data_IF_831893719360
#
_entry.id   IF_831893719360
#
_cell.length_a   1.000
_cell.length_b   1.000
_cell.length_c   1.000
_cell.angle_alpha   90.00
_cell.angle_beta   90.00
_cell.angle_gamma   90.00
#
_symmetry.space_group_name_H-M   'P 1'
#
loop_
_entity.id
_entity.type
_entity.pdbx_description
1 polymer ?
#
# COMPACT_ATOMS: atom_id res chain seq x y z
N UNK A 1 19.75 12.36 -17.67
CA UNK A 1 18.74 12.09 -17.11
C UNK A 1 17.92 13.40 -16.18
N UNK A 2 16.36 13.19 -15.78
CA UNK A 2 16.52 13.86 -14.50
C UNK A 2 15.85 13.24 -13.83
N UNK A 3 15.61 13.22 -12.73
CA UNK A 3 15.33 12.57 -11.49
C UNK A 3 14.70 13.09 -10.44
N UNK A 4 13.90 12.69 -9.24
CA UNK A 4 13.57 13.34 -7.71
C UNK A 4 13.29 11.99 -7.07
N UNK A 5 13.39 13.03 -5.84
CA UNK A 5 13.43 11.52 -4.66
C UNK A 5 13.62 11.87 -3.70
N UNK A 6 13.68 11.33 -2.21
CA UNK A 6 14.00 11.68 -0.88
C UNK A 6 15.08 11.24 -0.76
N UNK A 7 16.08 12.58 0.14
CA UNK A 7 17.27 11.93 0.71
C UNK A 7 17.66 11.06 2.00
N UNK A 8 18.14 10.15 1.51
CA UNK A 8 18.59 8.94 2.80
C UNK A 8 19.76 9.27 2.85
N UNK A 9 21.12 9.99 2.75
CA UNK A 9 22.22 9.78 3.43
C UNK A 9 22.48 11.25 2.62
N UNK A 10 23.91 11.90 3.07
CA UNK A 10 24.05 13.10 2.60
C UNK A 10 25.80 12.87 3.03
N UNK A 11 27.13 12.68 2.54
CA UNK A 11 28.64 11.86 2.94
C UNK A 11 29.09 13.34 2.27
N UNK A 12 29.67 14.04 2.52
CA UNK A 12 30.40 15.20 2.26
C UNK A 12 31.87 14.55 2.22
N UNK A 13 32.75 15.21 1.17
CA UNK A 13 34.49 14.81 1.38
C UNK A 13 35.13 16.32 0.62
N UNK A 14 34.70 17.14 1.11
CA UNK A 14 35.78 18.63 0.84
C UNK A 14 35.00 19.32 -0.28
N UNK A 15 35.22 19.22 -1.40
CA UNK A 15 34.72 19.96 -2.62
C UNK A 15 33.62 18.80 -3.23
N UNK A 16 33.54 17.71 -2.64
CA UNK A 16 32.33 16.81 -3.12
C UNK A 16 31.56 15.92 -2.01
N UNK A 17 30.70 15.64 -2.66
CA UNK A 17 29.30 14.76 -1.71
C UNK A 17 28.58 13.71 -2.57
N UNK A 18 28.53 12.67 -1.99
CA UNK A 18 27.51 11.76 -2.24
C UNK A 18 26.93 11.75 -1.70
N UNK A 19 25.37 12.06 -2.18
CA UNK A 19 23.69 11.48 -1.96
C UNK A 19 23.56 10.70 -2.28
N UNK A 20 22.54 9.57 -1.38
CA UNK A 20 21.47 8.67 -1.80
C UNK A 20 20.69 9.32 -1.91
N UNK A 21 19.92 9.20 -3.03
CA UNK A 21 18.49 9.25 -3.29
C UNK A 21 17.78 8.24 -3.99
N UNK A 22 16.07 8.22 -3.15
CA UNK A 22 15.08 7.46 -3.10
C UNK A 22 14.01 7.56 -3.79
N UNK A 23 13.43 6.66 -4.75
CA UNK A 23 11.92 6.75 -5.24
C UNK A 23 11.53 5.56 -4.79
N UNK A 24 9.87 5.59 -5.78
CA UNK A 24 9.63 4.18 -5.84
C UNK A 24 9.95 3.19 -6.75
N UNK A 25 10.72 3.51 -7.79
CA UNK A 25 12.10 2.59 -8.55
C UNK A 25 12.73 1.80 -7.53
N UNK A 26 13.45 2.77 -6.45
CA UNK A 26 14.66 2.08 -5.84
C UNK A 26 16.11 3.65 -4.93
N UNK A 27 17.33 2.69 -4.89
CA UNK A 27 17.95 4.17 -4.67
C UNK A 27 19.11 4.10 -5.73
N UNK A 28 19.44 5.67 -5.91
CA UNK A 28 20.56 5.62 -6.57
C UNK A 28 21.48 6.90 -6.00
N UNK A 29 22.94 6.55 -6.32
CA UNK A 29 23.84 7.38 -5.48
C UNK A 29 24.06 8.82 -6.82
N UNK A 30 23.97 9.83 -6.06
CA UNK A 30 24.17 11.17 -6.64
C UNK A 30 25.87 11.67 -6.26
N UNK A 31 26.71 11.92 -7.08
CA UNK A 31 27.76 12.46 -7.12
C UNK A 31 27.75 13.71 -7.62
N UNK A 32 28.22 14.56 -6.68
CA UNK A 32 28.10 16.23 -6.67
C UNK A 32 29.40 16.42 -6.42
N UNK A 33 29.83 17.57 -7.39
CA UNK A 33 30.74 18.23 -7.23
C UNK A 33 30.44 19.58 -7.40
N UNK A 34 31.49 20.55 -6.45
CA UNK A 34 31.18 21.79 -6.34
C UNK A 34 31.28 22.47 -7.63
N UNK A 35 32.91 21.99 -8.46
CA UNK A 35 33.04 22.85 -9.62
C UNK A 35 31.91 22.63 -10.98
N UNK A 36 30.99 21.66 -10.75
CA UNK A 36 30.29 21.22 -11.78
C UNK A 36 28.28 21.91 -12.01
N UNK A 37 28.40 22.18 -10.06
CA UNK A 37 27.40 22.59 -9.79
C UNK A 37 27.41 23.55 -9.39
N UNK A 38 28.24 24.81 -9.44
CA UNK A 38 28.37 25.76 -9.00
C UNK A 38 28.20 26.09 -7.61
N UNK A 39 29.30 27.31 -7.28
CA UNK A 39 28.90 27.74 -5.92
C UNK A 39 28.00 27.77 -4.75
N UNK A 40 26.71 28.71 -5.68
CA UNK A 40 25.93 29.07 -5.22
C UNK A 40 24.83 28.41 -4.72
N UNK A 41 24.69 26.68 -6.11
CA UNK A 41 24.06 25.32 -5.59
C UNK A 41 24.65 24.46 -5.01
N UNK A 42 25.89 24.77 -4.97
CA UNK A 42 26.59 23.32 -4.19
C UNK A 42 26.38 24.01 -2.53
N UNK A 43 26.10 25.57 -2.31
CA UNK A 43 25.41 25.61 -0.83
C UNK A 43 23.99 25.44 -0.51
N UNK A 44 23.31 25.13 -1.05
CA UNK A 44 21.94 24.24 -0.98
C UNK A 44 22.44 22.89 -0.51
N UNK A 45 23.70 21.91 -1.12
CA UNK A 45 23.94 20.64 0.39
C UNK A 45 23.95 20.95 1.40
N UNK A 46 24.35 21.92 2.08
CA UNK A 46 24.50 22.67 3.06
C UNK A 46 23.53 23.09 4.14
N UNK A 47 22.78 23.08 2.89
CA UNK A 47 20.87 23.62 3.62
C UNK A 47 20.14 22.19 3.88
N UNK A 48 20.49 21.47 3.06
CA UNK A 48 19.59 20.19 2.98
C UNK A 48 19.71 18.75 3.96
N UNK A 49 18.84 18.31 4.25
CA UNK A 49 18.74 17.16 5.81
C UNK A 49 18.29 15.77 4.81
N UNK A 50 18.80 14.82 5.86
CA UNK A 50 17.87 13.49 5.82
C UNK A 50 16.61 13.66 5.89
N UNK A 51 15.59 13.19 4.88
CA UNK A 51 14.64 13.90 4.57
C UNK A 51 13.75 14.38 3.43
N UNK A 52 14.86 15.58 2.84
CA UNK A 52 14.73 16.11 2.00
C UNK A 52 13.87 15.86 0.45
N UNK A 53 13.05 16.52 0.03
CA UNK A 53 13.07 15.81 -1.62
C UNK A 53 13.88 16.98 -2.50
N UNK A 54 14.06 16.23 -3.59
CA UNK A 54 15.02 17.11 -4.31
C UNK A 54 14.84 16.37 -5.78
N UNK A 55 15.24 17.30 -6.29
CA UNK A 55 15.35 17.27 -7.56
C UNK A 55 16.73 17.27 -8.74
N UNK A 56 16.95 16.69 -9.58
CA UNK A 56 18.27 16.40 -9.97
C UNK A 56 18.74 16.09 -11.91
N UNK A 57 19.13 16.99 -12.17
CA UNK A 57 19.70 16.70 -13.72
C UNK A 57 21.25 16.26 -13.75
N UNK A 58 21.46 15.28 -14.40
CA UNK A 58 22.98 14.82 -14.48
C UNK A 58 23.07 13.48 -15.73
N UNK A 59 24.20 13.34 -15.89
CA UNK A 59 24.53 11.80 -16.23
C UNK A 59 24.64 10.65 -15.52
N UNK A 60 24.24 9.03 -15.97
CA UNK A 60 24.92 8.32 -15.11
C UNK A 60 25.98 7.85 -15.98
N UNK A 61 26.50 7.36 -14.69
CA UNK A 61 27.96 6.72 -15.08
C UNK A 61 27.86 5.37 -13.62
N UNK A 62 29.00 4.61 -13.79
CA UNK A 62 29.56 3.74 -13.08
C UNK A 62 30.80 4.41 -12.24
N UNK A 63 30.94 4.61 -10.55
CA UNK A 63 31.86 4.79 -9.83
C UNK A 63 33.16 3.58 -10.11
N UNK A 64 34.46 3.81 -9.77
CA UNK A 64 35.66 2.67 -9.87
C UNK A 64 34.91 1.75 -9.27
N UNK A 65 34.11 1.60 -8.09
CA UNK A 65 33.82 0.84 -7.58
C UNK A 65 32.47 -0.15 -7.84
N UNK A 66 32.23 0.32 -9.16
CA UNK A 66 31.28 -0.82 -9.72
C UNK A 66 30.06 -0.12 -9.42
N UNK A 67 29.82 0.94 -8.51
CA UNK A 67 28.21 1.33 -8.40
C UNK A 67 27.44 1.95 -9.51
N UNK A 68 26.29 2.15 -9.63
CA UNK A 68 25.54 2.99 -10.59
C UNK A 68 25.31 4.51 -9.92
N UNK A 69 25.55 5.45 -10.92
CA UNK A 69 25.32 6.88 -10.02
C UNK A 69 24.83 7.74 -11.00
N UNK A 70 25.07 9.17 -10.42
CA UNK A 70 24.21 9.87 -11.47
C UNK A 70 25.21 11.22 -11.14
N UNK A 71 26.00 11.67 -12.00
CA UNK A 71 26.81 12.91 -11.86
C UNK A 71 26.12 14.27 -12.15
N UNK A 72 25.47 14.76 -11.00
CA UNK A 72 24.59 16.25 -10.60
C UNK A 72 25.32 17.15 -11.30
N UNK A 73 24.54 17.89 -12.40
CA UNK A 73 24.72 18.91 -13.10
C UNK A 73 24.10 20.33 -12.75
N UNK A 74 22.73 19.80 -12.14
CA UNK A 74 22.09 20.99 -11.82
C UNK A 74 21.25 19.97 -10.26
N UNK A 75 20.84 20.82 -9.01
CA UNK A 75 19.74 20.32 -8.01
C UNK A 75 18.80 21.29 -7.41
N UNK A 76 17.96 21.01 -7.42
CA UNK A 76 16.80 21.32 -7.00
C UNK A 76 15.95 20.88 -5.47
N UNK A 77 15.51 21.87 -4.77
CA UNK A 77 15.45 21.65 -3.24
C UNK A 77 13.68 21.83 -3.66
N UNK A 78 13.14 20.62 -3.56
CA UNK A 78 11.89 20.62 -4.14
C UNK A 78 10.90 20.60 -2.54
N UNK A 79 11.07 20.32 -1.50
CA UNK A 79 10.49 19.83 -0.46
C UNK A 79 11.36 20.00 0.81
N UNK A 80 11.16 20.61 1.96
CA UNK A 80 12.01 20.30 2.94
C UNK A 80 11.39 19.46 3.84
N UNK A 81 12.39 18.77 4.35
CA UNK A 81 11.91 18.13 5.63
C UNK A 81 11.92 19.01 7.16
N UNK A 82 11.08 18.99 7.79
CA UNK A 82 11.15 20.12 8.71
C UNK A 82 11.19 19.02 10.33
N UNK A 83 11.22 17.32 10.13
CA UNK A 83 11.39 16.61 11.09
C UNK A 83 12.39 15.81 10.88
N UNK A 84 13.60 15.75 11.98
CA UNK A 84 14.56 14.28 11.16
C UNK A 84 14.12 12.82 11.17
N UNK A 85 14.10 12.25 10.06
CA UNK A 85 13.89 10.37 10.17
C UNK A 85 14.44 10.09 11.14
N UNK A 86 14.16 8.81 12.02
CA UNK A 86 14.71 8.11 12.76
C UNK A 86 16.16 7.37 12.31
N UNK A 87 16.78 7.02 13.37
CA UNK A 87 18.17 7.06 12.94
C UNK A 87 18.05 5.65 12.29
N UNK A 88 19.05 5.85 10.84
CA UNK A 88 19.31 4.98 9.81
C UNK A 88 19.73 3.25 10.15
N UNK A 89 20.26 2.96 11.25
CA UNK A 89 20.88 1.67 12.18
C UNK A 89 19.94 1.05 12.94
N UNK A 90 18.87 1.87 13.13
CA UNK A 90 17.75 1.64 14.63
C UNK A 90 16.47 1.57 13.68
N UNK A 91 16.43 1.92 12.68
CA UNK A 91 14.58 2.39 11.95
C UNK A 91 13.57 2.44 13.22
N UNK A 92 12.10 2.78 12.82
CA UNK A 92 11.31 2.88 13.88
C UNK A 92 10.60 1.72 14.17
N UNK A 93 11.44 0.86 15.14
CA UNK A 93 11.21 -0.06 15.86
C UNK A 93 10.41 -0.20 16.92
N UNK A 94 9.85 0.71 17.60
CA UNK A 94 8.47 0.30 18.11
C UNK A 94 7.26 0.59 17.40
N UNK A 95 6.65 -0.79 17.71
CA UNK A 95 5.04 -1.02 17.02
C UNK A 95 4.32 -0.16 17.06
N UNK A 96 3.86 0.84 18.09
CA UNK A 96 2.65 1.92 18.33
C UNK A 96 2.96 2.89 17.25
N UNK A 97 4.53 3.65 17.43
CA UNK A 97 4.85 4.40 16.77
C UNK A 97 4.64 4.50 15.05
N UNK A 98 5.08 2.85 15.17
CA UNK A 98 5.02 2.23 13.56
C UNK A 98 3.19 2.45 12.87
N UNK A 99 2.69 1.97 13.91
CA UNK A 99 1.21 2.45 13.46
C UNK A 99 0.49 3.61 13.42
N UNK A 100 1.35 4.44 14.25
CA UNK A 100 0.75 6.00 14.32
C UNK A 100 1.26 6.83 13.54
N UNK A 101 2.93 6.53 12.96
CA UNK A 101 3.31 7.13 12.06
C UNK A 101 3.46 6.53 10.76
N UNK A 102 2.61 5.43 10.23
CA UNK A 102 2.69 4.35 8.78
C UNK A 102 3.90 5.55 7.97
N UNK A 103 3.47 6.64 7.56
CA UNK A 103 4.18 7.43 6.78
C UNK A 103 5.72 7.63 7.02
N UNK A 104 6.65 7.58 8.18
CA UNK A 104 7.61 7.42 8.56
C UNK A 104 8.27 6.00 8.35
N UNK A 105 7.32 5.06 9.03
CA UNK A 105 7.79 3.26 8.78
C UNK A 105 7.72 3.16 7.23
N UNK A 106 6.97 3.99 6.33
CA UNK A 106 7.05 3.52 5.11
C UNK A 106 8.50 3.94 4.34
N UNK A 107 8.91 4.80 4.60
CA UNK A 107 9.89 5.88 4.61
C UNK A 107 11.43 5.18 5.23
N UNK A 108 11.29 4.29 5.94
CA UNK A 108 12.56 3.92 6.97
C UNK A 108 12.73 2.50 6.39
N UNK A 109 11.42 1.97 6.42
CA UNK A 109 11.46 0.53 6.59
C UNK A 109 11.15 -0.38 5.37
N UNK A 110 12.11 -0.32 4.08
CA UNK A 110 11.37 -1.10 3.17
C UNK A 110 10.86 -2.21 2.75
N UNK A 111 10.88 -3.22 3.74
CA UNK A 111 9.65 -4.44 3.73
C UNK A 111 8.32 -4.42 4.01
N UNK A 112 7.90 -3.04 4.57
CA UNK A 112 6.71 -2.53 5.33
C UNK A 112 5.78 -2.08 3.46
N UNK A 113 6.64 -1.30 2.96
CA UNK A 113 6.23 -0.74 1.66
C UNK A 113 5.98 -1.99 0.54
N UNK A 114 6.77 -2.75 0.99
CA UNK A 114 6.52 -4.04 0.33
C UNK A 114 5.42 -4.74 0.57
N UNK A 115 5.35 -5.24 1.57
CA UNK A 115 3.96 -5.46 1.82
C UNK A 115 2.73 -5.07 1.59
N UNK A 116 2.66 -3.68 1.62
CA UNK A 116 2.01 -3.02 1.07
C UNK A 116 1.66 -3.08 -0.12
N UNK A 117 2.54 -2.86 -0.97
CA UNK A 117 2.21 -2.92 -2.54
C UNK A 117 2.11 -4.76 -2.66
N UNK A 118 2.22 -5.42 -2.18
CA UNK A 118 2.04 -6.94 -2.06
C UNK A 118 0.19 -7.11 -2.19
N UNK A 119 0.03 -6.76 -0.69
CA UNK A 119 -1.58 -6.63 -0.64
C UNK A 119 -2.27 -5.86 -1.73
N UNK A 120 -1.86 -4.83 -2.33
CA UNK A 120 -2.32 -4.48 -3.64
C UNK A 120 -2.51 -5.69 -4.73
N UNK A 121 -1.11 -6.17 -4.87
CA UNK A 121 -1.06 -7.07 -5.91
C UNK A 121 -1.68 -8.17 -5.73
N UNK A 122 -2.19 -8.68 -4.75
CA UNK A 122 -3.45 -9.93 -3.76
C UNK A 122 -4.52 -9.06 -4.45
N UNK A 123 -4.98 -8.10 -4.17
CA UNK A 123 -6.57 -8.07 -4.34
C UNK A 123 -6.73 -7.64 -5.89
N UNK A 124 -5.93 -7.38 -6.80
CA UNK A 124 -5.66 -7.52 -7.87
C UNK A 124 -5.73 -8.92 -8.71
N UNK A 125 -5.33 -9.93 -7.94
CA UNK A 125 -5.17 -11.19 -8.71
C UNK A 125 -6.41 -11.90 -8.39
N UNK A 126 -6.82 -11.69 -7.19
CA UNK A 126 -8.43 -12.33 -7.25
C UNK A 126 -9.67 -11.34 -7.79
N UNK A 127 -9.19 -10.11 -7.89
CA UNK A 127 -10.34 -9.94 -9.01
C UNK A 127 -10.26 -10.86 -10.53
N UNK A 128 -8.63 -10.49 -11.30
CA UNK A 128 -8.51 -11.24 -12.40
C UNK A 128 -9.11 -12.28 -12.19
N UNK A 129 -8.98 -13.29 -11.18
CA UNK A 129 -9.28 -14.48 -11.65
C UNK A 129 -10.58 -15.11 -11.12
N UNK A 130 -11.72 -14.05 -10.69
CA UNK A 130 -13.27 -14.06 -10.31
C UNK A 130 -13.81 -13.54 -11.74
N UNK A 131 -13.11 -12.42 -12.12
CA UNK A 131 -13.85 -11.70 -13.66
C UNK A 131 -13.24 -12.65 -14.61
N UNK A 132 -12.01 -13.12 -14.47
CA UNK A 132 -12.15 -14.61 -15.64
C UNK A 132 -12.49 -15.77 -15.77
N UNK A 133 -13.49 -15.68 -14.49
CA UNK A 133 -14.48 -16.96 -14.60
C UNK A 133 -15.99 -16.17 -14.64
N UNK A 134 -16.38 -15.37 -15.32
CA UNK A 134 -17.43 -14.59 -15.67
C UNK A 134 -18.47 -14.21 -14.00
N UNK A 135 -17.46 -14.03 -12.68
CA UNK A 135 -17.90 -13.25 -11.99
C UNK A 135 -18.24 -12.28 -11.59
N UNK A 136 -19.41 -11.26 -11.85
CA UNK A 136 -19.85 -10.02 -11.48
C UNK A 136 -19.02 -9.33 -9.76
N UNK A 137 -18.31 -8.37 -10.21
CA UNK A 137 -17.88 -7.48 -8.94
C UNK A 137 -19.51 -6.77 -8.70
N UNK A 138 -19.69 -6.71 -7.49
CA UNK A 138 -21.05 -5.85 -6.86
C UNK A 138 -20.18 -5.01 -5.76
N UNK A 139 -21.18 -3.93 -5.93
CA UNK A 139 -20.98 -2.42 -4.57
C UNK A 139 -22.58 -3.11 -3.94
N UNK A 140 -22.48 -3.81 -2.63
CA UNK A 140 -23.93 -3.26 -1.95
C UNK A 140 -23.37 -2.79 -0.31
N UNK A 141 -24.82 -1.74 -0.17
CA UNK A 141 -24.77 -1.08 0.72
C UNK A 141 -23.67 -1.45 2.45
N UNK A 142 -23.13 -0.22 2.97
CA UNK A 142 -22.61 -0.58 3.97
C UNK A 142 -23.00 -0.52 5.20
N UNK A 143 -24.30 -0.02 5.04
CA UNK A 143 -24.80 0.85 6.04
C UNK A 143 -25.96 0.14 6.14
N UNK A 144 -26.77 -0.88 7.17
CA UNK A 144 -28.43 -1.63 6.79
C UNK A 144 -28.77 -1.34 8.06
N UNK A 145 -30.23 -1.54 7.67
CA UNK A 145 -31.20 -1.14 8.79
C UNK A 145 -31.19 -2.10 9.78
N UNK A 146 -30.70 -3.69 9.17
CA UNK A 146 -30.92 -4.53 10.27
C UNK A 146 -29.44 -5.44 9.77
N UNK A 147 -28.74 -5.87 11.44
CA UNK A 147 -27.30 -6.42 10.94
C UNK A 147 -27.94 -8.22 10.54
N UNK A 148 -26.81 -8.61 10.10
CA UNK A 148 -27.01 -10.11 9.62
C UNK A 148 -25.72 -10.03 8.70
N UNK A 149 -25.71 -11.66 8.62
CA UNK A 149 -25.45 -12.00 7.21
C UNK A 149 -24.02 -12.75 8.29
N UNK A 150 -23.51 -12.71 9.90
CA UNK A 150 -22.85 -13.37 10.48
C UNK A 150 -22.83 -13.22 11.66
N UNK A 151 -22.51 -13.84 12.41
CA UNK A 151 -22.58 -14.01 13.79
C UNK A 151 -21.31 -13.61 14.56
N UNK A 152 -21.29 -11.59 14.22
CA UNK A 152 -20.79 -10.54 15.05
C UNK A 152 -21.57 -9.54 15.87
N UNK A 153 -20.67 -8.66 16.40
CA UNK A 153 -21.34 -7.59 16.92
C UNK A 153 -21.01 -6.31 16.14
N UNK A 154 -22.32 -5.48 15.53
CA UNK A 154 -22.18 -5.01 14.30
C UNK A 154 -21.74 -2.99 15.26
N UNK A 155 -20.92 -2.44 14.73
CA UNK A 155 -20.92 -0.80 15.11
C UNK A 155 -22.35 -0.25 14.37
N UNK A 156 -22.79 0.60 15.41
CA UNK A 156 -24.10 0.98 15.39
C UNK A 156 -24.07 2.74 14.72
N UNK A 157 -24.64 3.20 13.66
CA UNK A 157 -24.75 4.69 13.60
C UNK A 157 -26.32 5.09 12.93
N UNK A 158 -26.56 6.63 12.79
CA UNK A 158 -27.81 7.10 13.11
C UNK A 158 -27.88 7.99 11.66
N UNK A 159 -28.54 7.58 11.00
CA UNK A 159 -29.26 8.27 10.08
C UNK A 159 -30.46 9.48 10.04
N UNK A 160 -29.74 10.53 10.40
CA UNK A 160 -30.48 12.12 10.78
C UNK A 160 -31.64 12.19 9.96
N UNK A 161 -31.78 12.11 8.76
CA UNK A 161 -32.45 12.75 7.97
C UNK A 161 -33.87 11.71 7.63
N UNK A 162 -33.19 10.56 7.94
CA UNK A 162 -34.43 8.88 8.12
C UNK A 162 -34.50 8.80 9.57
N UNK A 163 -34.15 9.53 10.35
CA UNK A 163 -34.34 9.39 11.97
C UNK A 163 -34.38 8.26 12.19
N UNK A 164 -33.64 7.18 11.90
CA UNK A 164 -33.26 5.73 12.03
C UNK A 164 -32.43 5.44 12.95
N UNK A 165 -31.89 4.49 13.34
CA UNK A 165 -31.07 3.35 13.85
C UNK A 165 -30.51 2.93 12.74
N UNK A 166 -28.97 2.69 12.14
CA UNK A 166 -28.61 1.61 11.25
C UNK A 166 -27.21 1.26 11.48
N UNK A 167 -26.70 -0.27 10.88
CA UNK A 167 -25.66 -0.70 11.03
C UNK A 167 -24.70 -1.39 10.41
N UNK A 168 -23.49 -0.78 10.76
CA UNK A 168 -21.94 -1.26 9.41
C UNK A 168 -22.08 -2.61 9.24
N UNK A 169 -22.21 -2.84 8.22
CA UNK A 169 -22.40 -4.45 7.95
C UNK A 169 -21.15 -5.13 8.04
N UNK A 170 -21.51 -6.33 8.97
CA UNK A 170 -20.64 -7.34 9.29
C UNK A 170 -20.05 -8.31 8.55
N UNK A 171 -21.05 -8.24 7.33
CA UNK A 171 -20.85 -9.20 6.36
C UNK A 171 -22.07 -8.83 5.04
N UNK A 172 -21.56 -8.63 3.21
CA UNK A 172 -22.24 -8.46 2.64
C UNK A 172 -23.25 -9.53 2.04
N UNK A 173 -23.60 -10.95 2.94
CA UNK A 173 -24.35 -11.95 2.63
C UNK A 173 -25.81 -11.61 2.19
N UNK A 174 -26.15 -11.01 3.14
CA UNK A 174 -28.01 -11.03 2.91
C UNK A 174 -28.42 -10.46 1.10
N UNK A 175 -27.26 -8.80 1.03
CA UNK A 175 -27.28 -8.45 -0.14
C UNK A 175 -27.17 -9.51 -1.34
N UNK A 176 -25.91 -9.79 -1.38
CA UNK A 176 -25.33 -11.20 -2.29
C UNK A 176 -26.41 -12.28 -2.38
N UNK A 177 -27.27 -12.59 -1.51
CA UNK A 177 -27.97 -13.84 -1.68
C UNK A 177 -29.54 -13.32 -2.69
N UNK A 178 -29.75 -11.46 -2.31
CA UNK A 178 -31.02 -11.12 -3.15
C UNK A 178 -30.42 -10.96 -4.44
N UNK A 179 -29.16 -10.60 -4.60
CA UNK A 179 -28.46 -10.70 -6.28
C UNK A 179 -28.83 -11.89 -6.73
N UNK A 180 -28.59 -13.25 -6.14
CA UNK A 180 -28.71 -14.34 -7.04
C UNK A 180 -30.27 -14.46 -7.06
N UNK A 181 -31.20 -14.08 -6.18
CA UNK A 181 -32.17 -14.33 -6.10
C UNK A 181 -32.85 -13.38 -7.29
N UNK A 182 -32.19 -12.42 -7.93
CA UNK A 182 -32.61 -11.60 -9.03
C UNK A 182 -32.21 -11.93 -9.99
N UNK A 183 -31.64 -12.98 -10.36
CA UNK A 183 -31.10 -13.30 -11.44
C UNK A 183 -29.44 -13.85 -11.94
N UNK A 184 -28.71 -12.87 -10.86
CA UNK A 184 -27.09 -12.66 -11.13
C UNK A 184 -26.59 -14.18 -10.86
N UNK A 185 -26.76 -14.49 -11.67
CA UNK A 185 -26.15 -16.25 -11.26
C UNK A 185 -24.71 -17.03 -10.25
N UNK A 186 -23.71 -15.29 -11.34
CA UNK A 186 -22.28 -15.35 -10.44
C UNK A 186 -22.18 -13.90 -9.71
N UNK A 187 -21.77 -13.86 -8.59
CA UNK A 187 -21.69 -12.68 -8.31
C UNK A 187 -20.22 -12.69 -7.14
N UNK A 188 -19.37 -11.55 -6.61
CA UNK A 188 -18.77 -11.95 -5.63
C UNK A 188 -18.36 -9.79 -5.53
N UNK A 189 -18.48 -9.58 -3.93
CA UNK A 189 -17.76 -8.22 -3.39
C UNK A 189 -16.30 -8.32 -2.88
N UNK A 190 -15.70 -7.24 -3.21
CA UNK A 190 -14.44 -7.43 -2.41
C UNK A 190 -14.61 -6.10 -1.41
N UNK A 191 -14.45 -6.15 -0.23
CA UNK A 191 -15.16 -4.80 0.37
C UNK A 191 -14.63 -4.64 1.96
N UNK A 192 -14.75 -3.90 2.67
CA UNK A 192 -14.74 -3.58 4.13
C UNK A 192 -15.80 -4.34 4.91
N UNK A 193 -15.42 -4.82 6.06
CA UNK A 193 -16.54 -5.21 6.48
C UNK A 193 -16.48 -4.59 8.24
N UNK A 194 -17.29 -4.26 9.27
CA UNK A 194 -17.02 -3.93 10.36
C UNK A 194 -17.67 -5.09 11.79
N UNK A 195 -16.79 -5.36 12.49
CA UNK A 195 -17.17 -6.34 13.71
C UNK A 195 -16.51 -5.03 15.30
N UNK A 196 -17.66 -5.13 15.82
CA UNK A 196 -17.41 -3.87 16.46
C UNK A 196 -17.00 -5.46 18.31
N UNK A 197 -15.61 -5.96 17.84
CA UNK A 197 -15.58 -6.98 18.79
C UNK A 197 -13.65 -6.75 19.55
N UNK A 198 -13.30 -7.76 20.37
CA UNK A 198 -11.91 -7.17 20.66
C UNK A 198 -10.85 -7.16 19.59
N UNK A 199 -9.77 -6.49 19.74
CA UNK A 199 -8.77 -6.07 19.11
C UNK A 199 -7.64 -6.81 19.68
N UNK A 200 -6.63 -7.82 18.68
CA UNK A 200 -5.34 -8.42 18.68
C UNK A 200 -4.66 -8.05 17.73
N UNK A 201 -3.84 -8.89 17.37
CA UNK A 201 -2.81 -9.05 16.32
C UNK A 201 -2.91 -9.82 15.13
N UNK A 202 -4.38 -10.54 15.27
CA UNK A 202 -5.01 -11.13 14.41
C UNK A 202 -6.31 -10.21 13.45
N UNK A 203 -6.74 -9.57 14.63
CA UNK A 203 -8.62 -9.15 14.35
C UNK A 203 -8.34 -7.73 14.59
N UNK A 204 -8.66 -7.53 13.21
CA UNK A 204 -9.46 -5.73 13.58
C UNK A 204 -10.55 -6.04 13.65
N UNK A 205 -11.48 -4.64 14.04
CA UNK A 205 -12.66 -4.05 13.79
C UNK A 205 -13.18 -4.00 12.73
N UNK A 206 -12.16 -3.56 11.68
CA UNK A 206 -12.43 -3.25 10.42
C UNK A 206 -11.61 -3.91 9.29
N UNK A 207 -11.81 -4.61 8.49
CA UNK A 207 -10.98 -5.53 7.09
C UNK A 207 -11.50 -5.74 5.99
N UNK A 208 -10.85 -6.10 5.29
CA UNK A 208 -11.59 -6.27 4.16
C UNK A 208 -11.75 -7.80 3.53
N UNK A 209 -13.01 -7.90 3.36
CA UNK A 209 -13.33 -9.48 2.80
C UNK A 209 -13.65 -9.75 1.10
N UNK A 210 -13.85 -10.67 1.09
CA UNK A 210 -14.22 -11.51 -0.27
C UNK A 210 -15.59 -12.67 -0.02
N UNK A 211 -16.84 -12.07 -0.60
CA UNK A 211 -17.68 -12.96 -0.48
C UNK A 211 -18.00 -13.56 -1.88
N UNK A 212 -18.36 -14.55 -2.37
CA UNK A 212 -18.41 -15.46 -3.44
C UNK A 212 -20.09 -16.06 -3.35
N UNK A 213 -20.52 -15.76 -4.67
CA UNK A 213 -22.08 -16.62 -4.67
C UNK A 213 -22.20 -16.96 -6.03
N UNK A 214 -22.30 -18.24 -6.33
CA UNK A 214 -22.54 -18.62 -7.88
C UNK A 214 -24.01 -19.41 -7.34
N UNK A 215 -25.06 -19.38 -8.65
CA UNK A 215 -26.05 -20.21 -8.66
C UNK A 215 -26.00 -21.46 -9.28
N UNK A 216 -26.54 -22.87 -9.13
CA UNK A 216 -26.81 -24.38 -9.63
C UNK A 216 -25.14 -24.29 -9.57
N UNK A 217 -24.51 -24.35 -8.21
CA UNK A 217 -23.14 -24.62 -7.36
C UNK A 217 -23.79 -25.38 -6.24
N UNK A 218 -22.89 -26.28 -6.05
CA UNK A 218 -22.59 -27.08 -4.00
C UNK A 218 -20.84 -26.85 -4.24
N UNK A 219 -21.08 -27.62 -2.82
CA UNK A 219 -19.78 -26.88 -2.44
C UNK A 219 -18.48 -27.90 -2.68
N UNK A 220 -18.62 -28.26 -3.89
CA UNK A 220 -17.31 -29.57 -4.62
C UNK A 220 -16.70 -28.44 -5.57
N UNK A 221 -18.08 -27.64 -6.06
CA UNK A 221 -17.53 -26.67 -6.98
C UNK A 221 -16.53 -25.64 -6.81
N UNK A 222 -16.82 -25.08 -5.28
CA UNK A 222 -16.24 -24.12 -4.33
C UNK A 222 -14.79 -24.68 -4.32
N UNK A 223 -14.58 -25.37 -3.56
CA UNK A 223 -13.83 -26.38 -3.10
C UNK A 223 -12.41 -27.01 -3.92
N UNK A 224 -12.64 -27.31 -5.12
CA UNK A 224 -12.15 -27.89 -6.09
C UNK A 224 -11.72 -26.50 -6.84
N UNK A 225 -12.42 -25.79 -7.57
CA UNK A 225 -12.27 -24.96 -8.97
C UNK A 225 -11.64 -23.51 -8.09
N UNK A 226 -12.45 -22.89 -6.73
CA UNK A 226 -12.05 -21.97 -6.50
C UNK A 226 -10.85 -22.13 -5.30
N UNK A 227 -11.14 -22.74 -4.25
CA UNK A 227 -10.56 -22.37 -3.43
C UNK A 227 -9.37 -23.41 -3.09
N UNK A 228 -8.78 -24.14 -4.29
CA UNK A 228 -7.55 -25.34 -4.57
C UNK A 228 -7.37 -25.96 -6.22
N UNK A 229 -6.88 -24.88 -6.69
CA UNK A 229 -6.96 -24.50 -8.27
C UNK A 229 -5.90 -25.77 -8.62
N UNK A 230 -5.21 -25.35 -8.12
CA UNK A 230 -3.32 -26.32 -8.27
C UNK A 230 -4.02 -28.09 -8.00
N UNK A 231 -5.26 -28.51 -7.05
CA UNK A 231 -5.43 -30.09 -7.26
C UNK A 231 -5.48 -30.24 -8.78
N UNK A 232 -6.21 -29.68 -9.96
CA UNK A 232 -7.00 -30.75 -10.84
C UNK A 232 -5.70 -30.75 -11.82
N UNK A 233 -4.82 -30.53 -11.52
CA UNK A 233 -3.45 -30.46 -13.03
C UNK A 233 -2.57 -31.80 -12.38
N UNK A 234 -3.15 -32.59 -11.70
CA UNK A 234 -2.34 -33.92 -11.45
C UNK A 234 -3.13 -34.81 -11.52
N UNK A 235 -4.38 -34.75 -11.85
CA UNK A 235 -5.28 -36.24 -11.93
C UNK A 235 -5.42 -36.48 -13.72
N UNK A 236 -4.81 -36.15 -14.41
CA UNK A 236 -4.97 -36.27 -15.66
C UNK A 236 -3.74 -36.64 -15.89
#
# INVERSE_FOLDING_TARGET
VRLSGRVMAIRGHGKTCFIDLMDKTGRIQLYVRKDALGEENYTLIKLMDIGDIIGVAGTVFRTHMGELSVKAVALELLSKSLRPLPEKWHGLKDVEMRYRQRYVDLIVNPEVRRTFVLRSQIIKSVREILDGRDFLEVETPIMHSIAGGAAARPFITYHNALDMQLYMRIAPELYLKRLIVGGMERVYELGRVFRNEGIDIKHNPEFTMVEIYQAYADYNLSLIHISEPTRHLRIS
#
